data_IF_119834124492
#
_entry.id   IF_119834124492
#
_cell.length_a   1.000
_cell.length_b   1.000
_cell.length_c   1.000
_cell.angle_alpha   90.00
_cell.angle_beta   90.00
_cell.angle_gamma   90.00
#
_symmetry.space_group_name_H-M   'P 1'
#
loop_
_entity.id
_entity.type
_entity.pdbx_description
1 polymer ?
#
# COMPACT_ATOMS: atom_id res chain seq x y z
N UNK A 1 4.84 5.51 -4.91
CA UNK A 1 5.02 4.37 -6.06
C UNK A 1 6.64 4.18 -5.74
N UNK A 2 7.08 5.05 -5.71
CA UNK A 2 9.06 5.03 -6.14
C UNK A 2 9.48 4.41 -5.06
N UNK A 3 9.09 4.97 -3.69
CA UNK A 3 9.88 4.19 -2.84
C UNK A 3 9.46 2.40 -2.28
N UNK A 4 7.95 2.07 -2.54
CA UNK A 4 7.98 0.30 -2.30
C UNK A 4 8.89 -0.36 -3.38
N UNK A 5 9.05 0.28 -4.60
CA UNK A 5 9.79 -0.30 -5.45
C UNK A 5 11.40 -0.46 -4.75
N UNK A 6 12.32 1.07 -4.43
CA UNK A 6 13.43 0.87 -3.83
C UNK A 6 13.38 0.18 -2.41
N UNK A 7 12.54 -0.34 -1.94
CA UNK A 7 12.42 -1.08 -0.27
C UNK A 7 13.74 -1.84 -0.80
N UNK A 8 15.34 -1.42 0.25
CA UNK A 8 15.93 -2.87 -0.24
C UNK A 8 15.77 -4.10 0.37
N UNK A 9 16.26 -4.79 0.19
CA UNK A 9 16.24 -6.76 0.26
C UNK A 9 16.06 -6.93 1.89
N UNK A 10 16.70 -5.68 3.14
CA UNK A 10 16.82 -5.82 4.22
C UNK A 10 15.35 -5.42 4.92
N UNK A 11 15.00 -4.53 4.51
CA UNK A 11 13.61 -3.63 4.05
C UNK A 11 12.11 -4.68 4.32
N UNK A 12 12.50 -5.71 3.08
CA UNK A 12 11.35 -6.23 2.87
C UNK A 12 11.09 -7.69 3.92
N UNK A 13 12.51 -7.82 4.38
CA UNK A 13 12.71 -8.87 5.39
C UNK A 13 11.88 -8.76 6.97
N UNK A 14 12.43 -7.54 6.82
CA UNK A 14 11.49 -6.82 7.90
C UNK A 14 10.04 -7.13 7.99
N UNK A 15 9.16 -6.98 6.98
CA UNK A 15 8.02 -6.62 6.47
C UNK A 15 7.49 -7.93 6.43
N UNK A 16 8.16 -9.05 6.06
CA UNK A 16 7.91 -10.59 5.84
C UNK A 16 8.16 -10.95 7.81
N UNK A 17 8.64 -10.51 8.44
CA UNK A 17 8.91 -10.66 10.30
C UNK A 17 7.89 -10.42 11.30
N UNK A 18 7.66 -9.00 10.48
CA UNK A 18 6.27 -8.39 10.86
C UNK A 18 4.77 -8.84 10.41
N UNK A 19 4.83 -9.78 9.22
CA UNK A 19 3.74 -10.19 8.92
C UNK A 19 3.69 -11.53 9.50
N UNK A 20 5.32 -12.46 9.77
CA UNK A 20 4.89 -13.80 10.18
C UNK A 20 4.43 -13.25 11.60
N UNK A 21 5.10 -13.06 12.74
CA UNK A 21 4.90 -12.48 14.05
C UNK A 21 4.86 -10.88 13.92
N UNK A 22 3.65 -10.31 14.24
CA UNK A 22 3.42 -9.00 14.92
C UNK A 22 4.52 -8.38 16.01
N UNK A 23 4.22 -9.49 17.03
CA UNK A 23 4.93 -8.64 18.12
C UNK A 23 6.52 -8.87 17.91
N UNK A 24 7.31 -9.48 17.06
CA UNK A 24 8.62 -9.59 16.47
C UNK A 24 9.11 -8.66 15.55
N UNK A 25 7.51 -7.43 15.18
CA UNK A 25 8.04 -6.68 14.18
C UNK A 25 8.91 -5.34 15.01
N UNK A 26 10.03 -4.95 13.94
CA UNK A 26 10.82 -4.15 14.83
C UNK A 26 10.69 -2.41 14.18
N UNK A 27 9.64 -1.98 14.74
CA UNK A 27 8.85 -0.76 13.74
C UNK A 27 10.28 0.55 13.54
N UNK A 28 11.08 0.53 14.52
CA UNK A 28 12.22 1.27 14.31
C UNK A 28 12.86 1.45 13.66
N UNK A 29 13.33 0.15 13.14
CA UNK A 29 14.15 0.02 12.23
C UNK A 29 13.15 -0.29 10.86
N UNK A 30 11.68 -1.12 10.74
CA UNK A 30 11.76 -0.69 9.31
C UNK A 30 11.19 1.00 8.95
N UNK A 31 10.66 1.82 10.11
CA UNK A 31 10.39 3.01 9.57
C UNK A 31 11.84 4.08 10.06
N UNK A 32 13.14 3.50 9.99
CA UNK A 32 14.25 4.77 10.40
C UNK A 32 14.23 5.72 9.38
N UNK A 33 14.42 7.03 9.57
CA UNK A 33 14.59 7.85 8.60
C UNK A 33 13.20 8.61 8.15
N UNK A 34 12.21 8.43 8.38
CA UNK A 34 10.76 8.45 7.80
C UNK A 34 9.77 8.72 9.16
N UNK A 35 9.08 10.09 8.68
CA UNK A 35 8.41 11.09 9.42
C UNK A 35 7.17 9.91 9.06
N UNK A 36 6.96 9.95 8.14
CA UNK A 36 5.22 8.95 7.95
C UNK A 36 5.46 7.86 7.15
N UNK A 37 4.09 7.16 7.22
CA UNK A 37 3.85 6.04 6.19
C UNK A 37 2.24 6.17 5.85
N UNK A 38 2.50 5.37 4.58
CA UNK A 38 1.54 5.12 3.23
C UNK A 38 1.74 3.42 2.84
N UNK A 39 0.24 3.34 2.41
CA UNK A 39 -0.20 2.05 1.51
C UNK A 39 0.35 0.99 2.49
N UNK A 40 0.66 -0.36 1.55
CA UNK A 40 0.78 -1.81 2.15
C UNK A 40 2.33 -1.41 1.88
N UNK A 41 3.00 -2.45 3.14
CA UNK A 41 2.35 -3.16 3.98
C UNK A 41 2.05 -2.43 5.45
N UNK A 42 2.52 -1.24 5.71
CA UNK A 42 2.06 -0.19 6.90
C UNK A 42 0.68 -0.36 7.52
N UNK A 43 -0.16 -0.44 6.55
CA UNK A 43 -1.95 0.13 6.13
C UNK A 43 -2.46 -1.24 7.04
N UNK A 44 -1.50 -2.24 6.65
CA UNK A 44 -2.10 -3.61 7.60
C UNK A 44 -1.88 -3.35 8.78
N UNK A 45 -1.13 -2.87 9.46
CA UNK A 45 -0.81 -2.87 10.97
C UNK A 45 -1.16 -2.23 11.63
N UNK A 46 -1.78 -0.36 10.87
CA UNK A 46 -2.50 0.54 11.82
C UNK A 46 -2.79 0.35 13.09
N UNK A 47 -3.31 -0.18 13.45
CA UNK A 47 -3.89 -0.76 15.02
C UNK A 47 -2.72 -0.26 15.75
N UNK A 48 -1.80 -1.71 15.37
CA UNK A 48 -0.66 -1.77 16.31
C UNK A 48 0.44 -0.13 16.31
N UNK A 49 0.72 0.55 15.31
CA UNK A 49 1.38 1.92 14.47
C UNK A 49 0.84 2.35 15.38
N UNK A 50 -0.52 2.68 15.71
CA UNK A 50 -1.28 3.60 16.44
C UNK A 50 -1.03 3.79 17.95
N UNK A 51 -1.13 2.74 18.41
CA UNK A 51 -0.47 1.90 19.93
C UNK A 51 0.82 2.63 20.15
N UNK A 52 1.84 2.07 19.45
CA UNK A 52 3.74 2.20 19.34
C UNK A 52 3.48 3.11 19.34
N UNK A 53 3.16 4.10 18.23
CA UNK A 53 3.42 5.25 18.05
C UNK A 53 2.29 6.40 18.92
N UNK A 54 2.15 6.55 20.00
CA UNK A 54 0.59 7.29 20.34
C UNK A 54 0.02 8.70 20.21
N UNK A 55 1.59 9.64 19.37
CA UNK A 55 1.69 10.58 19.39
C UNK A 55 1.73 11.04 17.61
N UNK A 56 1.32 9.66 16.83
CA UNK A 56 1.04 10.01 15.51
C UNK A 56 -0.14 10.46 15.33
N UNK A 57 -0.39 11.32 14.08
CA UNK A 57 -1.80 11.29 13.56
C UNK A 57 -1.97 10.40 12.36
N UNK A 58 -3.44 10.41 12.32
CA UNK A 58 -3.91 9.31 11.28
C UNK A 58 -5.19 10.02 10.09
N UNK A 59 -4.33 9.68 8.95
CA UNK A 59 -5.10 10.27 8.11
C UNK A 59 -5.63 8.59 6.94
N UNK A 60 -7.12 8.80 7.01
CA UNK A 60 -7.88 7.79 6.54
C UNK A 60 -8.27 9.11 4.84
N UNK A 61 -7.16 7.99 4.19
CA UNK A 61 -8.30 8.41 2.47
C UNK A 61 -9.10 7.64 2.12
N UNK A 62 -10.37 8.23 1.87
CA UNK A 62 -11.61 7.40 1.68
C UNK A 62 -11.93 8.00 -0.27
N UNK A 63 -12.61 7.03 -0.56
CA UNK A 63 -13.12 7.44 -2.22
C UNK A 63 -14.69 6.44 -2.10
N UNK A 64 -14.94 6.85 -3.41
CA UNK A 64 -16.10 5.68 -3.94
C UNK A 64 -15.79 4.72 -3.84
N UNK A 65 -16.35 3.48 -3.35
CA UNK A 65 -15.89 2.19 -3.25
C UNK A 65 -16.03 1.44 -4.34
N UNK A 66 -16.82 1.88 -5.10
CA UNK A 66 -16.64 0.89 -6.78
C UNK A 66 -15.85 1.05 -7.62
N UNK A 67 -15.56 2.38 -7.68
CA UNK A 67 -14.04 3.48 -8.09
C UNK A 67 -12.89 2.94 -7.41
N UNK A 68 -13.12 2.71 -6.68
CA UNK A 68 -11.83 1.57 -5.61
C UNK A 68 -11.62 0.62 -6.01
N UNK A 69 -12.64 -0.46 -6.07
CA UNK A 69 -12.66 -1.47 -6.41
C UNK A 69 -11.99 -1.41 -7.82
N UNK A 70 -12.50 -1.12 -9.04
CA UNK A 70 -12.26 -1.30 -10.43
C UNK A 70 -11.04 -0.57 -10.01
N UNK A 71 -10.11 0.21 -9.65
CA UNK A 71 -8.77 0.71 -9.37
C UNK A 71 -8.09 -0.30 -9.25
N UNK A 72 -8.10 -0.80 -8.32
CA UNK A 72 -7.22 -2.18 -7.78
C UNK A 72 -7.14 -3.07 -8.50
N UNK A 73 -8.37 -3.47 -9.40
CA UNK A 73 -8.70 -4.94 -9.82
C UNK A 73 -8.09 -4.85 -11.21
N UNK A 74 -8.18 -3.02 -12.12
CA UNK A 74 -7.66 -3.47 -13.14
C UNK A 74 -6.04 -2.82 -13.13
N UNK A 75 -5.37 -2.72 -11.88
CA UNK A 75 -4.51 -2.51 -11.83
C UNK A 75 -3.43 -3.57 -11.28
N UNK A 76 -2.95 -3.18 -9.81
CA UNK A 76 -2.40 -3.99 -8.78
C UNK A 76 -2.62 -5.91 -9.14
N UNK A 77 -4.26 -5.86 -8.89
CA UNK A 77 -4.47 -7.13 -9.31
C UNK A 77 -4.43 -8.00 -9.91
N UNK A 78 -4.23 -7.37 -11.22
CA UNK A 78 -4.76 -7.56 -12.59
C UNK A 78 -2.69 -8.20 -12.94
N UNK A 79 -2.18 -7.35 -12.09
CA UNK A 79 -0.07 -7.18 -12.88
C UNK A 79 0.03 -8.28 -11.04
N UNK A 80 -0.73 -9.16 -10.30
CA UNK A 80 -0.39 -10.07 -9.33
C UNK A 80 -0.86 -11.39 -9.76
N UNK A 81 -1.73 -11.57 -10.72
CA UNK A 81 -2.35 -12.27 -11.66
C UNK A 81 -1.68 -12.74 -12.72
N UNK A 82 -0.17 -11.99 -12.95
CA UNK A 82 0.28 -11.75 -14.43
C UNK A 82 1.33 -13.08 -14.43
N UNK A 83 1.35 -13.63 -15.50
CA UNK A 83 2.58 -15.11 -15.80
C UNK A 83 3.93 -14.24 -15.39
N UNK A 84 4.51 -13.40 -15.77
CA UNK A 84 5.64 -12.49 -15.18
C UNK A 84 5.43 -12.39 -13.82
N UNK A 85 4.58 -12.13 -12.67
CA UNK A 85 4.48 -12.07 -11.59
C UNK A 85 4.94 -14.03 -10.95
N UNK A 86 3.99 -14.29 -11.44
CA UNK A 86 4.01 -15.92 -11.27
C UNK A 86 5.39 -16.64 -11.54
N UNK A 87 5.78 -16.55 -12.48
CA UNK A 87 7.16 -17.04 -13.25
C UNK A 87 8.01 -16.56 -12.60
N UNK A 88 8.47 -15.06 -12.43
CA UNK A 88 9.89 -13.92 -12.06
C UNK A 88 9.87 -14.66 -10.95
N UNK A 89 8.91 -14.45 -9.97
CA UNK A 89 9.06 -14.78 -8.60
C UNK A 89 10.09 -16.28 -8.34
N UNK A 90 10.03 -17.14 -9.28
CA UNK A 90 10.90 -18.31 -9.81
C UNK A 90 12.37 -18.24 -9.32
N UNK A 91 12.40 -17.34 -10.30
CA UNK A 91 13.58 -16.95 -10.76
C UNK A 91 14.62 -15.61 -10.77
N UNK A 92 13.83 -14.92 -9.80
CA UNK A 92 14.30 -13.46 -9.45
C UNK A 92 13.63 -13.16 -8.36
N UNK A 93 15.05 -13.48 -6.87
CA UNK A 93 14.72 -13.61 -5.91
C UNK A 93 14.34 -12.31 -5.28
N UNK A 94 14.48 -11.10 -5.57
CA UNK A 94 13.60 -10.35 -5.49
C UNK A 94 11.77 -9.63 -5.73
N UNK A 95 12.01 -10.70 -6.64
CA UNK A 95 10.63 -10.24 -6.87
C UNK A 95 9.51 -11.79 -6.12
N UNK A 96 9.83 -13.00 -5.86
CA UNK A 96 9.70 -13.53 -4.97
C UNK A 96 9.26 -13.18 -3.64
N UNK A 97 9.82 -12.29 -2.84
CA UNK A 97 9.99 -11.40 -1.86
C UNK A 97 8.57 -10.43 -1.57
N UNK A 98 8.84 -10.29 -2.87
CA UNK A 98 7.26 -8.98 -3.29
C UNK A 98 5.98 -9.85 -3.73
N UNK A 99 6.45 -10.53 -4.37
CA UNK A 99 4.74 -11.71 -4.53
C UNK A 99 4.53 -12.17 -3.22
N UNK A 100 5.48 -12.41 -2.41
CA UNK A 100 5.19 -13.29 -1.01
C UNK A 100 4.49 -12.56 0.22
N UNK A 101 5.47 -11.07 -0.17
CA UNK A 101 4.90 -10.01 0.92
C UNK A 101 3.51 -10.02 0.61
N UNK A 102 3.25 -9.13 -0.73
CA UNK A 102 2.04 -8.68 -0.95
C UNK A 102 0.62 -10.34 -0.79
N UNK A 103 1.30 -11.61 -1.32
CA UNK A 103 0.26 -12.08 -1.09
C UNK A 103 -0.10 -12.13 0.68
N UNK A 104 0.86 -12.33 1.28
CA UNK A 104 0.73 -12.83 2.64
C UNK A 104 0.13 -11.81 3.32
N UNK A 105 -0.39 -10.45 3.52
CA UNK A 105 -0.30 -9.29 3.60
C UNK A 105 -1.60 -9.00 2.90
N UNK A 106 -1.61 -8.67 1.33
CA UNK A 106 -2.99 -8.06 1.19
C UNK A 106 -4.04 -9.27 0.34
N UNK A 107 -3.47 -10.17 -0.33
CA UNK A 107 -4.35 -10.94 -0.69
C UNK A 107 -4.97 -12.09 0.19
N UNK A 108 -4.15 -13.29 0.70
CA UNK A 108 -4.75 -13.94 1.86
C UNK A 108 -4.82 -13.22 3.15
N UNK A 109 -4.06 -12.38 3.62
CA UNK A 109 -3.78 -11.81 4.71
C UNK A 109 -5.47 -10.99 5.24
N UNK A 110 -5.56 -10.63 4.11
CA UNK A 110 -6.54 -9.24 3.98
C UNK A 110 -7.92 -9.46 3.44
N UNK A 111 -7.71 -9.90 2.29
CA UNK A 111 -9.06 -10.36 1.33
C UNK A 111 -8.87 -11.87 1.34
N UNK A 112 -8.04 -12.95 2.11
CA UNK A 112 -8.43 -14.62 2.11
C UNK A 112 -8.72 -14.73 0.71
N UNK A 113 -8.19 -14.81 -0.07
CA UNK A 113 -7.76 -14.84 -1.59
C UNK A 113 -8.96 -14.36 -2.13
N UNK A 114 -9.99 -13.45 -1.53
CA UNK A 114 -11.64 -13.60 -2.08
C UNK A 114 -11.24 -12.22 -3.04
N UNK A 115 -10.64 -11.31 -3.57
CA UNK A 115 -10.67 -9.99 -3.70
C UNK A 115 -11.25 -10.17 -5.04
N UNK A 116 -10.93 -11.30 -5.47
CA UNK A 116 -12.31 -11.27 -7.42
C UNK A 116 -13.49 -10.85 -6.90
N UNK A 117 -14.33 -11.27 -5.75
CA UNK A 117 -15.70 -10.95 -5.58
C UNK A 117 -15.67 -10.24 -5.07
N UNK A 118 -16.53 -8.87 -5.67
CA UNK A 118 -16.69 -7.11 -5.56
C UNK A 118 -17.21 -6.99 -4.62
N UNK A 119 -18.11 -7.63 -3.96
CA UNK A 119 -18.89 -7.80 -2.95
C UNK A 119 -18.36 -7.69 -1.76
N UNK A 120 -17.61 -8.78 -1.47
CA UNK A 120 -16.33 -9.10 -0.62
C UNK A 120 -15.46 -7.76 -0.31
N UNK A 121 -15.45 -8.08 -1.67
CA UNK A 121 -13.55 -6.58 -1.43
C UNK A 121 -14.27 -5.16 -0.76
N UNK A 122 -15.43 -4.89 -1.26
CA UNK A 122 -16.53 -3.75 -1.27
C UNK A 122 -16.56 -3.91 0.39
N UNK A 123 -17.15 -4.74 1.01
CA UNK A 123 -17.46 -5.22 2.45
C UNK A 123 -16.54 -4.30 3.09
N UNK A 124 -14.82 -5.74 3.03
CA UNK A 124 -13.49 -5.38 3.32
C UNK A 124 -12.98 -3.86 3.66
N UNK A 125 -13.27 -2.73 2.45
CA UNK A 125 -13.07 -1.78 2.41
C UNK A 125 -14.02 -1.00 3.38
N UNK A 126 -15.18 -1.11 3.12
CA UNK A 126 -16.25 -0.33 4.50
C UNK A 126 -15.90 -0.43 5.75
N UNK A 127 -15.47 -1.75 5.89
CA UNK A 127 -15.32 -2.28 7.27
C UNK A 127 -13.96 -1.53 7.84
N UNK A 128 -12.60 -1.84 7.22
CA UNK A 128 -11.71 -1.14 7.29
C UNK A 128 -11.82 0.35 8.05
N UNK A 129 -12.63 1.05 7.15
CA UNK A 129 -12.98 2.53 6.91
C UNK A 129 -13.44 2.87 8.36
N UNK A 130 -14.82 2.33 8.21
CA UNK A 130 -15.44 2.46 9.64
C UNK A 130 -14.89 2.09 10.94
N UNK A 131 -13.65 0.62 10.97
CA UNK A 131 -13.09 0.66 11.94
C UNK A 131 -11.69 1.20 12.26
N UNK A 132 -11.23 2.18 11.47
CA UNK A 132 -10.40 3.51 11.78
C UNK A 132 -11.43 4.44 12.44
N UNK A 133 -12.27 4.91 11.89
CA UNK A 133 -13.44 6.25 12.32
C UNK A 133 -13.85 5.60 13.63
N UNK A 134 -13.49 4.09 14.20
CA UNK A 134 -14.05 4.11 15.28
C UNK A 134 -13.16 3.75 16.79
N UNK A 135 -11.77 3.25 15.99
CA UNK A 135 -10.84 3.26 17.09
C UNK A 135 -10.01 4.61 17.25
N UNK A 136 -9.66 5.50 15.99
CA UNK A 136 -8.42 6.29 16.49
C UNK A 136 -9.78 7.48 16.66
N UNK A 137 -9.10 8.08 18.23
CA UNK A 137 -9.34 9.64 18.46
C UNK A 137 -9.64 10.72 17.21
N UNK A 138 -10.85 11.38 17.66
CA UNK A 138 -11.09 12.61 16.51
C UNK A 138 -10.24 13.47 16.72
N UNK A 139 -9.70 13.65 17.39
CA UNK A 139 -8.44 14.52 17.21
C UNK A 139 -7.27 13.92 16.48
N UNK A 140 -6.95 12.93 16.45
CA UNK A 140 -5.73 12.20 15.67
C UNK A 140 -6.05 11.89 14.32
N UNK A 141 -7.52 11.89 14.24
CA UNK A 141 -7.87 11.52 13.04
C UNK A 141 -8.51 12.55 12.03
N UNK A 142 -7.81 12.41 10.57
CA UNK A 142 -8.32 13.12 9.50
C UNK A 142 -8.76 12.00 8.53
N UNK A 143 -10.34 12.02 7.85
CA UNK A 143 -11.10 11.51 6.73
C UNK A 143 -10.75 12.49 5.91
N UNK A 144 -10.05 12.07 4.83
CA UNK A 144 -9.91 13.04 3.47
C UNK A 144 -10.05 12.50 2.27
N UNK A 145 -10.51 12.67 1.65
CA UNK A 145 -10.70 12.53 -0.12
C UNK A 145 -9.75 13.73 -0.54
N UNK A 146 -8.94 12.99 -1.63
CA UNK A 146 -7.69 13.77 -2.50
C UNK A 146 -7.97 14.70 -3.37
N UNK A 147 -9.27 14.82 -3.49
CA UNK A 147 -10.18 15.76 -4.42
C UNK A 147 -10.36 17.23 -3.48
N UNK A 148 -9.88 17.24 -1.85
CA UNK A 148 -10.30 18.18 -1.00
C UNK A 148 -8.85 19.33 -0.94
N UNK A 149 -7.80 18.86 -1.63
CA UNK A 149 -6.10 19.66 -1.84
C UNK A 149 -5.95 19.67 -0.80
N UNK A 150 -4.89 20.63 -0.86
CA UNK A 150 -4.04 20.58 0.78
C UNK A 150 -4.23 21.11 1.98
N UNK A 151 -5.60 22.58 1.63
CA UNK A 151 -5.85 22.81 2.93
C UNK A 151 -6.06 22.07 4.28
N UNK A 152 -7.13 21.29 4.19
CA UNK A 152 -7.73 20.65 4.99
C UNK A 152 -6.33 19.67 6.13
N UNK A 153 -5.71 18.92 5.05
CA UNK A 153 -4.39 18.48 5.38
C UNK A 153 -3.17 19.23 6.18
N UNK A 154 -3.20 20.26 5.90
CA UNK A 154 -1.93 20.98 6.41
C UNK A 154 -2.73 21.87 7.41
N UNK A 155 -3.99 22.19 7.69
CA UNK A 155 -4.66 22.70 8.80
C UNK A 155 -4.33 21.19 9.85
N UNK A 156 -5.13 19.99 9.63
CA UNK A 156 -4.75 18.91 10.42
C UNK A 156 -3.70 18.51 11.09
N UNK A 157 -2.19 18.88 10.05
CA UNK A 157 -0.93 18.83 10.72
C UNK A 157 -0.52 20.15 10.97
N UNK A 158 -1.25 21.06 11.04
CA UNK A 158 -0.43 22.36 12.14
C UNK A 158 0.89 22.83 11.04
N UNK A 159 0.66 22.67 9.81
CA UNK A 159 1.63 23.13 8.93
C UNK A 159 1.16 24.67 7.37
N UNK A 160 1.99 25.02 7.19
CA UNK A 160 1.75 26.18 6.18
C UNK A 160 1.03 25.22 4.84
N UNK A 161 -0.41 26.19 3.99
CA UNK A 161 -0.49 25.35 2.82
C UNK A 161 0.81 25.69 1.59
N UNK A 162 1.48 24.81 1.07
CA UNK A 162 2.47 24.90 0.21
C UNK A 162 2.20 26.03 -1.39
N UNK A 163 3.15 26.38 -2.11
CA UNK A 163 2.60 26.81 -3.33
C UNK A 163 2.84 26.59 -4.50
N UNK A 164 2.11 24.68 -4.30
CA UNK A 164 2.12 24.25 -5.43
C UNK A 164 1.03 23.47 -5.65
N UNK A 165 0.53 22.89 -6.91
CA UNK A 165 -0.48 22.12 -6.78
C UNK A 165 -0.49 20.85 -6.11
N UNK A 166 -1.97 20.32 -5.53
CA UNK A 166 -1.70 19.41 -4.56
C UNK A 166 -1.14 18.09 -5.48
N UNK A 167 -0.99 16.86 -5.59
CA UNK A 167 -0.15 16.16 -6.41
C UNK A 167 -1.81 15.44 -6.87
N UNK A 168 -0.96 14.94 -8.12
CA UNK A 168 -2.27 14.41 -8.93
C UNK A 168 -1.26 13.32 -9.63
N UNK A 169 -0.72 12.05 -9.04
CA UNK A 169 0.15 11.31 -8.95
C UNK A 169 -0.72 9.69 -9.01
N UNK A 170 0.20 9.04 -10.18
CA UNK A 170 -0.79 7.29 -10.36
C UNK A 170 -2.24 7.44 -10.57
N UNK A 171 -1.83 8.28 -11.66
CA UNK A 171 -3.55 7.94 -12.58
C UNK A 171 -3.82 6.99 -13.30
N UNK A 172 -5.05 6.38 -13.39
CA UNK A 172 -4.90 4.97 -14.49
C UNK A 172 -3.86 5.33 -15.60
N UNK A 173 -3.68 5.97 -16.28
CA UNK A 173 -2.62 5.80 -17.54
C UNK A 173 -1.27 6.03 -17.11
N UNK A 174 -0.63 6.31 -15.87
CA UNK A 174 0.05 6.34 -15.34
C UNK A 174 0.74 4.66 -14.93
N UNK A 175 -0.62 4.33 -14.12
CA UNK A 175 0.04 3.11 -13.63
C UNK A 175 0.22 2.19 -14.73
N UNK A 176 -0.91 2.27 -15.85
CA UNK A 176 -0.85 1.22 -16.89
C UNK A 176 0.66 1.58 -17.63
N UNK A 177 1.33 2.29 -17.64
CA UNK A 177 2.37 2.86 -18.75
C UNK A 177 3.29 2.01 -17.66
N UNK A 178 3.61 2.85 -16.29
CA UNK A 178 4.45 2.12 -15.49
C UNK A 178 4.35 0.20 -15.35
N UNK A 179 3.08 -0.38 -15.65
CA UNK A 179 3.31 -1.70 -15.29
C UNK A 179 3.82 -2.66 -17.05
N UNK A 180 3.28 -1.51 -18.43
CA UNK A 180 3.76 -1.49 -19.42
C UNK A 180 5.33 -1.93 -19.40
N UNK A 181 6.04 -1.09 -18.82
CA UNK A 181 7.77 -0.55 -18.67
C UNK A 181 8.07 -1.81 -17.63
N UNK A 182 7.53 -2.19 -16.73
CA UNK A 182 8.03 -3.41 -15.52
C UNK A 182 7.50 -4.68 -16.51
N UNK A 183 6.99 -5.00 -17.18
CA UNK A 183 6.96 -5.85 -18.14
C UNK A 183 7.90 -6.37 -19.21
N UNK A 184 8.26 -5.11 -20.03
CA UNK A 184 8.96 -4.70 -20.93
C UNK A 184 10.58 -5.31 -19.79
N UNK A 185 11.27 -4.82 -18.91
CA UNK A 185 11.88 -4.85 -18.30
C UNK A 185 12.29 -6.26 -18.23
N UNK A 186 10.84 -6.81 -16.90
CA UNK A 186 11.45 -8.32 -16.69
C UNK A 186 11.23 -9.68 -18.12
N UNK A 187 10.47 -9.39 -19.00
CA UNK A 187 10.88 -9.73 -20.39
C UNK A 187 12.32 -9.66 -21.29
N UNK A 188 12.68 -8.34 -20.61
CA UNK A 188 14.76 -8.30 -21.43
C UNK A 188 14.70 -8.70 -20.59
N UNK A 189 14.94 -9.32 -18.95
CA UNK A 189 15.65 -10.07 -18.13
C UNK A 189 15.83 -11.30 -18.87
N UNK A 190 14.84 -11.96 -18.87
CA UNK A 190 14.13 -13.40 -19.57
C UNK A 190 15.16 -13.64 -20.76
N UNK A 191 15.07 -12.83 -21.93
CA UNK A 191 15.70 -13.01 -22.74
C UNK A 191 17.12 -13.07 -22.95
N UNK A 192 18.20 -12.08 -21.90
CA UNK A 192 18.88 -12.57 -21.37
C UNK A 192 20.00 -13.56 -20.79
N UNK A 193 18.72 -14.14 -20.04
CA UNK A 193 18.67 -15.51 -19.15
C UNK A 193 18.94 -16.89 -19.81
N UNK A 194 18.48 -16.84 -21.21
CA UNK A 194 18.01 -17.89 -21.94
C UNK A 194 19.17 -17.98 -23.03
#
# INVERSE_FOLDING_TARGET
MTEVIKIGRKSRLLWIKAADDPSAAEWERIFDGYDATVDWPAARFWKTLIQYYPDAKVILNVRDAEKWYDSVKNTIYKLAGSLVFKIGGKLIPNLWYMDELVRKIVWTGTFKDRFSDKSYAIEIYNFHNEEVKRIVPKDRLLVFDVKQGWEPLCRFLNLPVPDIPFPNVNDRQAVEKSFTDFKKQVFMIFTFLA
#
